data_IF_362546708764
#
_entry.id   IF_362546708764
#
_cell.length_a   1.000
_cell.length_b   1.000
_cell.length_c   1.000
_cell.angle_alpha   90.00
_cell.angle_beta   90.00
_cell.angle_gamma   90.00
#
_symmetry.space_group_name_H-M   'P 1'
#
loop_
_entity.id
_entity.type
_entity.pdbx_description
1 polymer ?
#
# COMPACT_ATOMS: atom_id res chain seq x y z
N UNK A 1 11.05 2.60 8.40
CA UNK A 1 9.73 3.19 8.61
C UNK A 1 9.99 4.49 7.89
N UNK A 2 9.08 5.12 6.88
CA UNK A 2 9.01 5.77 5.49
C UNK A 2 7.76 7.03 6.64
N UNK A 3 8.41 8.44 6.38
CA UNK A 3 7.53 9.18 7.49
C UNK A 3 7.19 10.86 6.59
N UNK A 4 8.08 11.08 5.36
CA UNK A 4 7.64 12.21 4.69
C UNK A 4 6.98 11.39 3.12
N UNK A 5 5.98 11.98 2.63
CA UNK A 5 4.94 11.27 1.65
C UNK A 5 5.02 12.70 0.69
N UNK A 6 5.49 13.31 0.68
CA UNK A 6 5.47 14.90 -0.09
C UNK A 6 6.00 14.81 -1.70
N UNK A 7 6.86 13.51 -1.85
CA UNK A 7 7.26 13.25 -2.98
C UNK A 7 6.44 12.23 -4.17
N UNK A 8 5.14 12.04 -3.52
CA UNK A 8 4.71 10.87 -3.90
C UNK A 8 3.08 11.85 -4.13
N UNK A 9 2.44 11.50 -5.71
CA UNK A 9 1.91 12.29 -5.96
C UNK A 9 0.92 11.46 -6.76
N UNK A 10 -1.11 11.74 -7.00
CA UNK A 10 -1.47 10.92 -7.88
C UNK A 10 -0.93 12.31 -9.37
N UNK A 11 -1.36 11.55 -10.30
CA UNK A 11 -0.88 12.16 -11.83
C UNK A 11 -2.36 13.32 -11.92
N UNK A 12 -3.01 13.35 -11.42
CA UNK A 12 -4.31 14.30 -11.70
C UNK A 12 -5.29 14.16 -13.21
N UNK A 13 -4.93 13.06 -13.25
CA UNK A 13 -5.51 13.22 -14.56
C UNK A 13 -6.73 12.73 -14.83
N UNK A 14 -8.02 13.74 -14.10
CA UNK A 14 -9.17 13.63 -13.72
C UNK A 14 -10.41 12.75 -13.37
N UNK A 15 -10.04 11.14 -13.25
CA UNK A 15 -10.07 10.14 -12.29
C UNK A 15 -10.24 10.33 -10.91
N UNK A 16 -10.97 9.17 -10.05
CA UNK A 16 -11.03 9.55 -8.97
C UNK A 16 -9.92 8.79 -8.34
N UNK A 17 -9.15 9.68 -7.17
CA UNK A 17 -7.94 9.31 -7.11
C UNK A 17 -7.98 8.11 -5.92
N UNK A 18 -7.37 6.89 -6.51
CA UNK A 18 -7.63 5.26 -5.32
C UNK A 18 -6.55 4.78 -4.73
N UNK A 19 -6.47 5.30 -3.55
CA UNK A 19 -5.28 4.68 -2.85
C UNK A 19 -5.85 2.91 -1.94
N UNK A 20 -4.68 2.50 -2.74
CA UNK A 20 -4.85 0.75 -2.31
C UNK A 20 -3.65 0.54 -1.16
N UNK A 21 -4.21 -0.08 -0.02
CA UNK A 21 -2.69 -0.62 1.03
C UNK A 21 -2.91 -2.02 1.23
N UNK A 22 -1.89 -2.69 1.05
CA UNK A 22 -1.54 -4.36 1.01
C UNK A 22 -0.32 -4.33 2.02
N UNK A 23 -0.19 -5.18 2.78
CA UNK A 23 0.85 -5.67 3.55
C UNK A 23 1.51 -7.15 3.64
N UNK A 24 0.69 -8.37 3.31
CA UNK A 24 0.94 -9.28 3.18
C UNK A 24 0.72 -10.02 1.51
N UNK A 25 1.16 -11.33 1.96
CA UNK A 25 1.48 -12.52 0.22
C UNK A 25 -0.29 -12.38 0.11
N UNK A 26 -1.06 -12.85 1.02
CA UNK A 26 -2.42 -13.19 0.75
C UNK A 26 -2.97 -12.07 -0.24
N UNK A 27 -3.16 -10.83 0.37
CA UNK A 27 -3.78 -9.69 -0.35
C UNK A 27 -3.10 -9.30 -1.37
N UNK A 28 -1.68 -9.33 -2.06
CA UNK A 28 -1.58 -8.83 -3.06
C UNK A 28 -2.15 -10.43 -4.20
N UNK A 29 -1.94 -11.59 -4.07
CA UNK A 29 -2.52 -12.69 -4.77
C UNK A 29 -3.93 -12.21 -4.68
N UNK A 30 -4.68 -11.61 -3.62
CA UNK A 30 -6.51 -11.84 -4.20
C UNK A 30 -6.47 -10.45 -4.38
N UNK A 31 -5.88 -9.41 -4.78
CA UNK A 31 -6.34 -8.36 -5.22
C UNK A 31 -5.12 -7.99 -6.74
N UNK A 32 -4.28 -8.84 -6.93
CA UNK A 32 -3.69 -9.13 -8.39
C UNK A 32 -4.63 -8.22 -9.55
N UNK A 33 -5.89 -8.65 -9.88
CA UNK A 33 -6.73 -8.52 -11.04
C UNK A 33 -7.75 -6.98 -10.27
N UNK A 34 -7.26 -6.91 -9.19
CA UNK A 34 -8.22 -5.85 -8.99
C UNK A 34 -7.33 -4.59 -8.77
N UNK A 35 -6.23 -4.54 -8.41
CA UNK A 35 -4.89 -3.70 -8.48
C UNK A 35 -4.79 -3.22 -10.25
N UNK A 36 -4.74 -4.48 -11.19
CA UNK A 36 -4.40 -3.79 -12.59
C UNK A 36 -5.30 -3.08 -13.20
N UNK A 37 -6.71 -3.52 -13.38
CA UNK A 37 -8.33 -2.96 -13.06
C UNK A 37 -8.35 -1.72 -12.52
N UNK A 38 -8.00 -0.94 -11.45
CA UNK A 38 -7.76 -0.14 -10.76
C UNK A 38 -7.11 0.90 -11.55
N UNK A 39 -6.06 0.61 -11.98
CA UNK A 39 -4.76 1.56 -12.77
C UNK A 39 -5.45 1.86 -13.83
N UNK A 40 -6.39 1.12 -14.13
CA UNK A 40 -7.63 1.29 -15.30
C UNK A 40 -8.09 2.68 -15.67
N UNK A 41 -8.89 2.46 -14.33
CA UNK A 41 -9.90 3.04 -14.21
C UNK A 41 -9.94 4.12 -12.80
N UNK A 42 -8.73 4.09 -12.28
CA UNK A 42 -8.58 5.16 -11.32
C UNK A 42 -7.34 5.79 -11.53
N UNK A 43 -7.00 6.95 -10.88
CA UNK A 43 -5.33 7.53 -10.63
C UNK A 43 -5.16 6.97 -9.26
N UNK A 44 -4.66 5.87 -9.66
CA UNK A 44 -4.38 4.98 -8.68
C UNK A 44 -2.57 5.17 -7.84
N UNK A 45 -2.94 5.22 -6.28
CA UNK A 45 -1.63 4.35 -5.55
C UNK A 45 -1.52 3.24 -4.75
N UNK A 46 -0.59 2.42 -5.27
CA UNK A 46 -0.58 1.24 -4.56
C UNK A 46 0.25 1.62 -3.07
N UNK A 47 0.63 1.26 -2.18
CA UNK A 47 1.58 1.63 -1.50
C UNK A 47 1.00 -0.42 -0.22
N UNK A 48 2.48 -0.24 -0.08
CA UNK A 48 2.65 -1.78 0.69
C UNK A 48 3.09 -1.23 2.46
N UNK A 49 2.26 -1.76 3.12
CA UNK A 49 3.05 -1.55 4.62
C UNK A 49 4.54 -2.40 5.09
N UNK A 50 5.06 -3.04 4.40
CA UNK A 50 5.74 -4.36 4.50
C UNK A 50 6.13 -4.64 5.95
N UNK A 51 4.46 -4.78 6.43
CA UNK A 51 4.60 -5.84 7.63
C UNK A 51 5.09 -7.05 8.31
N UNK A 52 5.01 -7.84 7.03
CA UNK A 52 5.71 -8.75 6.58
C UNK A 52 7.62 -8.76 6.32
N UNK A 53 8.29 -9.48 7.11
CA UNK A 53 9.35 -9.62 7.38
C UNK A 53 10.68 -9.79 6.23
N UNK A 54 9.75 -10.82 4.94
CA UNK A 54 10.55 -11.35 4.45
C UNK A 54 10.30 -10.54 3.04
N UNK A 55 11.38 -9.92 2.88
CA UNK A 55 11.14 -8.55 1.40
C UNK A 55 11.87 -9.35 0.36
N UNK A 56 12.87 -10.41 0.62
CA UNK A 56 12.95 -11.42 -0.58
C UNK A 56 12.60 -11.69 -1.55
N UNK A 57 10.75 -12.51 -0.64
CA UNK A 57 9.82 -13.28 -1.26
C UNK A 57 9.03 -12.09 -1.85
N UNK A 58 9.04 -11.03 -1.32
CA UNK A 58 7.61 -9.87 -1.61
C UNK A 58 7.92 -9.42 -3.09
N UNK A 59 9.10 -8.35 -3.76
CA UNK A 59 9.45 -8.34 -5.18
C UNK A 59 9.50 -9.06 -5.89
N UNK A 60 9.02 -10.53 -5.58
CA UNK A 60 9.00 -11.95 -6.95
C UNK A 60 7.64 -11.73 -7.23
N UNK A 61 6.92 -11.65 -5.91
CA UNK A 61 5.45 -12.09 -6.37
C UNK A 61 4.59 -10.81 -7.46
N UNK A 62 5.35 -9.37 -7.36
CA UNK A 62 4.79 -8.60 -8.24
C UNK A 62 4.89 -9.21 -9.46
N UNK A 63 6.28 -9.28 -9.55
CA UNK A 63 6.74 -9.72 -10.93
C UNK A 63 6.22 -11.08 -11.67
N UNK A 64 5.82 -12.18 -10.57
CA UNK A 64 5.44 -13.55 -10.71
C UNK A 64 4.11 -13.22 -11.40
N UNK A 65 2.80 -12.14 -10.86
CA UNK A 65 1.72 -11.97 -11.19
C UNK A 65 1.94 -10.64 -12.36
N UNK A 66 2.88 -9.90 -12.97
CA UNK A 66 2.91 -9.12 -13.90
C UNK A 66 2.35 -7.76 -13.37
N UNK A 67 2.05 -7.64 -12.09
CA UNK A 67 1.64 -6.31 -11.13
C UNK A 67 3.15 -5.42 -11.45
N UNK A 68 2.72 -4.04 -11.90
CA UNK A 68 3.61 -3.10 -11.38
C UNK A 68 3.98 -2.75 -10.22
N UNK A 69 5.62 -1.84 -9.59
CA UNK A 69 5.80 -2.17 -8.47
C UNK A 69 4.67 -1.49 -7.57
N UNK A 70 4.37 -0.80 -6.13
CA UNK A 70 3.70 -0.46 -5.49
C UNK A 70 4.74 1.30 -5.81
N UNK A 71 3.71 2.15 -5.63
CA UNK A 71 4.16 3.52 -5.58
C UNK A 71 5.02 3.71 -4.23
N UNK A 72 4.67 3.47 -3.09
CA UNK A 72 4.89 3.23 -1.73
C UNK A 72 5.15 2.49 -0.76
N UNK A 73 6.36 2.09 -0.22
CA UNK A 73 6.54 1.26 0.75
C UNK A 73 7.19 1.66 2.09
N UNK A 74 6.45 1.54 3.19
CA UNK A 74 6.42 2.10 4.94
C UNK A 74 7.38 1.82 5.36
N UNK A 75 7.78 0.35 5.25
CA UNK A 75 8.43 -0.20 6.34
C UNK A 75 8.30 -0.13 7.34
N UNK A 76 6.94 -0.57 7.99
CA UNK A 76 6.41 -0.61 9.50
C UNK A 76 6.52 -1.34 10.11
N UNK A 77 7.65 -2.55 10.26
CA UNK A 77 7.67 -3.41 11.16
C UNK A 77 8.70 -2.65 12.18
N UNK A 78 8.00 -3.02 13.34
CA UNK A 78 9.18 -2.66 14.35
C UNK A 78 9.75 -3.64 15.39
N UNK A 79 10.44 -3.80 16.55
CA UNK A 79 10.59 -4.53 17.23
C UNK A 79 9.90 -5.70 18.03
N UNK A 80 8.20 -5.01 18.20
CA UNK A 80 7.16 -6.16 18.47
C UNK A 80 6.07 -5.97 17.69
N UNK A 81 4.80 -6.37 17.87
CA UNK A 81 3.91 -6.33 17.45
C UNK A 81 3.23 -5.05 17.28
N UNK A 82 3.14 -4.40 18.60
CA UNK A 82 2.41 -3.25 19.52
C UNK A 82 3.26 -2.03 18.53
N UNK A 83 4.69 -2.31 18.04
CA UNK A 83 5.47 -1.40 17.56
C UNK A 83 5.08 -0.97 16.19
N UNK A 84 4.73 -2.50 15.67
CA UNK A 84 4.30 -2.54 13.73
C UNK A 84 2.91 -2.19 13.41
N UNK A 85 2.09 -2.51 14.43
CA UNK A 85 0.71 -2.09 14.47
C UNK A 85 0.35 -0.19 14.31
N UNK A 86 1.87 0.58 15.49
CA UNK A 86 1.92 1.53 15.84
C UNK A 86 2.30 2.53 14.57
N UNK A 87 3.20 2.06 13.67
CA UNK A 87 3.77 2.38 12.84
C UNK A 87 3.12 1.83 11.61
N UNK A 88 2.15 0.71 11.42
CA UNK A 88 1.35 1.13 10.37
C UNK A 88 0.52 1.93 10.41
N UNK A 89 -0.47 2.48 11.13
CA UNK A 89 -1.33 3.61 11.56
C UNK A 89 -0.61 4.62 10.98
N UNK A 90 0.67 4.78 11.93
CA UNK A 90 1.31 6.29 11.81
C UNK A 90 1.38 6.58 10.24
N UNK A 91 2.09 5.60 9.70
CA UNK A 91 2.60 5.90 8.15
C UNK A 91 1.44 5.86 7.54
N UNK A 92 0.19 5.54 7.37
CA UNK A 92 -1.17 5.53 6.58
C UNK A 92 -1.53 6.37 6.74
N UNK A 93 -1.29 6.94 7.90
CA UNK A 93 -2.08 8.42 8.25
C UNK A 93 -1.22 9.60 7.48
N UNK A 94 -0.50 9.56 7.52
CA UNK A 94 0.79 10.88 7.19
C UNK A 94 0.80 10.52 5.68
N UNK A 95 1.03 9.74 5.07
CA UNK A 95 0.70 9.10 3.69
C UNK A 95 -0.86 9.72 3.12
N UNK A 96 -2.04 9.76 3.59
CA UNK A 96 -3.46 9.79 3.41
C UNK A 96 -3.05 11.35 3.80
N UNK A 97 -2.36 11.92 4.47
CA UNK A 97 -2.97 13.44 4.48
C UNK A 97 -1.45 14.14 3.54
N UNK A 98 -0.97 14.02 3.23
CA UNK A 98 0.05 14.07 2.46
C UNK A 98 -0.61 14.02 0.69
N UNK A 99 -0.82 13.02 0.62
CA UNK A 99 -1.15 12.51 -1.00
C UNK A 99 -2.80 13.05 -1.24
N UNK A 100 -4.08 13.20 -0.15
CA UNK A 100 -5.35 13.24 -0.03
C UNK A 100 -5.84 12.35 -1.36
N UNK A 101 -6.11 11.12 -0.84
CA UNK A 101 -7.10 10.44 -1.99
C UNK A 101 -8.21 10.41 -1.47
N UNK A 102 -9.15 10.38 -2.62
CA UNK A 102 -11.00 10.11 -2.70
C UNK A 102 -11.38 8.84 -1.99
N UNK A 103 -10.94 7.38 -1.85
CA UNK A 103 -11.00 6.60 -1.52
C UNK A 103 -9.85 5.62 -1.04
N UNK A 104 -9.82 4.96 -0.32
CA UNK A 104 -9.38 3.92 0.44
C UNK A 104 -9.79 2.06 -0.07
N UNK A 105 -8.97 1.16 -0.10
CA UNK A 105 -9.19 0.27 -0.66
C UNK A 105 -8.74 -0.90 -0.04
N UNK A 106 -8.88 -1.10 1.26
CA UNK A 106 -8.12 -2.46 1.77
C UNK A 106 -8.71 -3.81 1.70
N UNK A 107 -8.28 -4.80 2.07
CA UNK A 107 -8.71 -6.58 1.99
C UNK A 107 -8.27 -7.18 3.04
N UNK A 108 -9.71 -7.40 3.75
CA UNK A 108 -9.54 -8.34 5.33
C UNK A 108 -9.33 -7.97 6.25
N UNK A 109 -8.73 -8.53 7.08
CA UNK A 109 -8.37 -8.39 8.24
C UNK A 109 -6.71 -8.44 8.53
N UNK A 110 -6.00 -8.16 8.27
CA UNK A 110 -4.59 -8.13 8.66
C UNK A 110 -4.08 -6.82 9.28
N UNK A 111 -3.26 -6.54 10.27
CA UNK A 111 -2.69 -5.17 10.44
C UNK A 111 -2.82 -4.26 9.46
N UNK A 112 -2.39 -4.80 7.91
CA UNK A 112 -2.45 -3.51 7.02
C UNK A 112 -3.73 -3.11 6.91
N UNK A 113 -4.65 -3.44 7.55
CA UNK A 113 -6.14 -3.13 7.35
C UNK A 113 -6.86 -1.73 8.49
N UNK A 114 -5.40 -2.14 9.45
CA UNK A 114 -5.35 -0.25 10.51
C UNK A 114 -5.15 0.63 9.81
N UNK A 115 -4.66 0.98 8.33
CA UNK A 115 -4.42 1.86 7.68
C UNK A 115 -5.41 3.13 7.84
#
# INVERSE_FOLDING_TARGET
>A
MKTDYSDIKFKNNGKLKLLIIVGTRPEIIRLAAVIDKCREYFDCILAHTGQNYDYNLNGVFFKDLELSDPEVYMDAVGADLGETVGNIISCSYKLMRDIQPDALLILGDTNSCLS
#
